data_IF_851841824148
#
_entry.id   IF_851841824148
#
_cell.length_a   1.000
_cell.length_b   1.000
_cell.length_c   1.000
_cell.angle_alpha   90.00
_cell.angle_beta   90.00
_cell.angle_gamma   90.00
#
_symmetry.space_group_name_H-M   'P 1'
#
loop_
_entity.id
_entity.type
_entity.pdbx_description
1 polymer ?
#
# COMPACT_ATOMS: atom_id res chain seq x y z
N UNK A 1 21.09 -17.02 20.03
CA UNK A 1 19.88 -16.77 19.53
C UNK A 1 19.07 -15.26 20.16
N UNK A 2 19.60 -13.99 19.88
CA UNK A 2 18.88 -12.57 20.38
C UNK A 2 17.27 -12.98 20.44
N UNK A 3 16.78 -12.86 21.46
CA UNK A 3 15.34 -13.07 22.06
C UNK A 3 15.10 -11.62 21.67
N UNK A 4 13.82 -11.40 20.64
CA UNK A 4 14.12 -9.96 20.38
C UNK A 4 12.28 -9.63 21.83
N UNK A 5 12.99 -8.58 22.25
CA UNK A 5 12.18 -7.80 22.96
C UNK A 5 11.15 -7.60 22.81
N UNK A 6 9.92 -7.86 23.70
CA UNK A 6 8.46 -8.33 23.38
C UNK A 6 8.09 -6.70 22.62
N UNK A 7 8.32 -5.66 23.54
CA UNK A 7 8.42 -4.00 22.53
C UNK A 7 8.53 -4.06 20.81
N UNK A 8 9.53 -4.72 20.28
CA UNK A 8 10.18 -4.95 19.14
C UNK A 8 9.53 -5.98 18.44
N UNK A 9 8.41 -7.18 18.79
CA UNK A 9 7.37 -7.49 18.64
C UNK A 9 6.23 -6.87 17.99
N UNK A 10 6.07 -6.28 19.40
CA UNK A 10 4.63 -5.67 19.03
C UNK A 10 4.69 -4.26 18.29
N UNK A 11 5.78 -3.35 17.94
CA UNK A 11 5.65 -2.38 17.02
C UNK A 11 5.66 -3.02 15.66
N UNK A 12 6.29 -4.52 15.20
CA UNK A 12 5.92 -5.64 13.97
C UNK A 12 4.48 -5.48 13.63
N UNK A 13 3.89 -6.48 14.93
CA UNK A 13 2.72 -6.45 14.59
C UNK A 13 1.77 -5.43 14.70
N UNK A 14 2.20 -3.93 15.13
CA UNK A 14 1.28 -2.75 14.40
C UNK A 14 1.33 -2.14 13.32
N UNK A 15 2.50 -2.62 12.52
CA UNK A 15 3.12 -1.83 11.25
C UNK A 15 1.78 -2.67 10.58
N UNK A 16 1.74 -4.47 10.39
CA UNK A 16 1.16 -5.24 9.86
C UNK A 16 -0.30 -4.38 10.08
N UNK A 17 -1.11 -4.02 11.48
CA UNK A 17 -2.29 -3.81 11.67
C UNK A 17 -2.49 -2.54 10.96
N UNK A 18 -1.39 -1.41 10.78
CA UNK A 18 -1.56 -0.42 10.24
C UNK A 18 -1.96 -0.25 8.49
N UNK A 19 -0.95 -1.17 8.27
CA UNK A 19 -0.65 -1.38 6.29
C UNK A 19 -2.18 -2.03 6.03
N UNK A 20 -2.66 -2.87 6.87
CA UNK A 20 -4.42 -3.55 6.74
C UNK A 20 -4.88 -3.00 6.67
N UNK A 21 -5.22 -1.91 7.53
CA UNK A 21 -6.53 -0.22 7.66
C UNK A 21 -6.43 0.24 6.99
N UNK A 22 -5.09 0.92 6.21
CA UNK A 22 -4.78 1.61 5.13
C UNK A 22 -5.67 1.03 3.95
N UNK A 23 -4.77 -0.48 3.48
CA UNK A 23 -5.83 -0.78 2.20
C UNK A 23 -7.22 -1.02 2.67
N UNK A 24 -7.71 -1.44 3.70
CA UNK A 24 -9.18 -0.98 3.91
C UNK A 24 -9.91 0.06 3.34
N UNK A 25 -9.42 1.08 4.30
CA UNK A 25 -9.72 2.58 4.03
C UNK A 25 -9.49 3.05 2.49
N UNK A 26 -8.48 2.69 1.76
CA UNK A 26 -8.46 2.63 -0.18
C UNK A 26 -9.54 1.86 -0.52
N UNK A 27 -9.93 0.69 -0.42
CA UNK A 27 -11.15 -0.05 -1.17
C UNK A 27 -12.02 1.08 -0.67
N UNK A 28 -12.48 0.92 0.69
CA UNK A 28 -13.90 1.87 1.01
C UNK A 28 -14.30 3.01 0.14
N UNK A 29 -12.81 4.14 0.22
CA UNK A 29 -13.17 5.30 -0.76
C UNK A 29 -13.05 5.11 -2.09
N UNK A 30 -12.38 3.84 -2.80
CA UNK A 30 -12.73 3.24 -3.92
C UNK A 30 -14.11 3.05 -4.39
N UNK A 31 -14.80 2.14 -3.38
CA UNK A 31 -15.96 1.95 -3.39
C UNK A 31 -16.92 3.07 -3.93
N UNK A 32 -16.76 4.16 -2.71
CA UNK A 32 -17.78 5.25 -2.42
C UNK A 32 -17.66 5.92 -3.69
N UNK A 33 -15.90 6.40 -3.54
CA UNK A 33 -15.96 7.37 -4.87
C UNK A 33 -17.28 6.79 -6.45
N UNK A 34 -16.69 5.38 -6.38
CA UNK A 34 -17.21 4.81 -7.97
C UNK A 34 -18.53 4.79 -7.76
N UNK A 35 -19.44 4.49 -6.94
CA UNK A 35 -20.53 3.94 -6.48
C UNK A 35 -21.37 6.05 -7.04
N UNK A 36 -20.50 6.91 -6.74
CA UNK A 36 -21.28 8.24 -6.80
C UNK A 36 -20.87 8.64 -8.26
N UNK A 37 -19.92 7.99 -8.77
CA UNK A 37 -19.96 8.23 -10.17
C UNK A 37 -20.81 7.36 -11.36
N UNK A 38 -20.81 6.31 -11.28
CA UNK A 38 -21.57 5.40 -12.30
C UNK A 38 -22.12 4.41 -11.60
N UNK A 39 -23.13 4.38 -10.14
CA UNK A 39 -23.87 3.72 -9.25
C UNK A 39 -23.91 2.57 -9.30
N UNK A 40 -22.84 2.10 -10.07
CA UNK A 40 -22.33 0.50 -10.12
C UNK A 40 -20.89 0.21 -9.78
N UNK A 41 -20.70 -1.12 -9.15
CA UNK A 41 -19.28 -1.37 -9.17
C UNK A 41 -18.38 -1.32 -10.38
N UNK A 42 -17.10 -0.97 -10.08
CA UNK A 42 -16.36 -0.81 -11.15
C UNK A 42 -15.46 -2.25 -11.11
N UNK A 43 -15.47 -2.60 -12.70
CA UNK A 43 -14.56 -3.73 -13.48
C UNK A 43 -13.23 -3.50 -13.10
N UNK A 44 -12.49 -2.14 -12.16
CA UNK A 44 -11.50 -2.28 -11.87
C UNK A 44 -11.30 -2.27 -10.87
N UNK A 45 -12.42 -2.75 -9.96
CA UNK A 45 -11.40 -2.61 -8.22
C UNK A 45 -11.02 -3.93 -8.26
N UNK A 46 -11.60 -4.77 -8.83
CA UNK A 46 -10.88 -5.93 -8.25
C UNK A 46 -9.33 -6.29 -8.83
N UNK A 47 -8.84 -5.67 -9.80
CA UNK A 47 -7.15 -4.96 -10.52
C UNK A 47 -6.80 -4.12 -9.38
N UNK A 48 -7.45 -3.13 -9.36
CA UNK A 48 -6.64 -1.95 -8.07
C UNK A 48 -6.53 -2.88 -6.76
N UNK A 49 -7.20 -3.43 -6.02
CA UNK A 49 -7.02 -4.28 -4.70
C UNK A 49 -6.23 -5.27 -4.85
N UNK A 50 -5.70 -5.90 -6.13
CA UNK A 50 -4.89 -7.35 -6.13
C UNK A 50 -3.56 -6.30 -6.32
N UNK A 51 -3.32 -4.92 -7.45
CA UNK A 51 -2.55 -4.53 -7.27
C UNK A 51 -1.80 -4.01 -5.98
N UNK A 52 -2.59 -2.77 -5.42
CA UNK A 52 -2.52 -2.32 -3.87
C UNK A 52 -1.95 -3.50 -3.27
N UNK A 53 -2.84 -4.50 -2.77
CA UNK A 53 -2.28 -5.88 -1.88
C UNK A 53 -1.01 -6.36 -2.41
N UNK A 54 -0.58 -6.85 -3.66
CA UNK A 54 0.55 -7.23 -4.03
C UNK A 54 1.66 -6.06 -3.62
N UNK A 55 1.68 -4.99 -3.91
CA UNK A 55 2.43 -3.81 -3.56
C UNK A 55 2.94 -3.73 -1.99
N UNK A 56 1.70 -3.95 -0.95
CA UNK A 56 1.81 -3.64 0.36
C UNK A 56 2.45 -4.98 0.67
N UNK A 57 2.77 -6.27 -0.06
CA UNK A 57 3.04 -7.27 0.77
C UNK A 57 4.25 -7.18 0.56
N UNK A 58 4.49 -6.56 -1.13
CA UNK A 58 6.06 -6.89 -1.14
C UNK A 58 7.12 -5.94 -0.48
N UNK A 59 6.56 -4.78 -0.64
CA UNK A 59 7.06 -3.23 0.53
C UNK A 59 7.32 -4.05 1.88
N UNK A 60 6.03 -4.50 2.43
CA UNK A 60 5.91 -4.81 3.78
C UNK A 60 7.32 -6.61 4.09
N UNK A 61 7.44 -6.85 3.23
CA UNK A 61 8.35 -7.96 3.00
C UNK A 61 9.67 -7.34 3.18
N UNK A 62 9.99 -6.24 2.07
CA UNK A 62 11.35 -6.05 1.89
C UNK A 62 11.65 -5.12 3.06
N UNK A 63 10.15 -4.16 3.48
CA UNK A 63 11.29 -3.74 5.01
C UNK A 63 11.62 -4.26 5.94
N UNK A 64 10.57 -6.03 6.32
CA UNK A 64 10.70 -6.46 7.28
C UNK A 64 11.81 -7.19 7.36
N UNK A 65 12.45 -7.67 5.94
CA UNK A 65 13.95 -8.17 5.68
C UNK A 65 15.04 -7.44 5.80
N UNK A 66 14.92 -6.24 5.34
CA UNK A 66 16.20 -5.60 4.59
C UNK A 66 16.24 -4.60 6.01
N UNK A 67 15.21 -3.78 6.19
CA UNK A 67 15.28 -2.69 7.51
C UNK A 67 14.72 -2.82 8.50
N UNK A 68 15.39 -3.70 9.16
CA UNK A 68 14.83 -4.21 10.46
C UNK A 68 14.62 -3.51 11.80
N UNK A 69 15.43 -2.34 11.40
CA UNK A 69 15.11 -0.92 12.50
C UNK A 69 14.77 0.27 12.46
N UNK A 70 13.93 0.22 11.06
CA UNK A 70 12.76 1.47 10.76
C UNK A 70 12.01 1.34 11.42
N UNK A 71 10.95 2.60 11.20
CA UNK A 71 10.63 2.74 11.85
C UNK A 71 8.80 2.34 11.16
N UNK A 72 7.99 1.48 12.37
CA UNK A 72 7.05 0.83 11.55
C UNK A 72 5.39 1.65 11.25
N UNK A 73 5.60 3.18 11.29
CA UNK A 73 4.58 3.81 10.78
C UNK A 73 4.96 4.32 9.60
N UNK A 74 5.98 4.40 8.94
CA UNK A 74 6.08 5.19 8.03
C UNK A 74 5.36 4.21 6.46
N UNK A 75 5.60 3.16 6.36
CA UNK A 75 5.05 2.20 5.24
C UNK A 75 3.54 2.37 5.15
N UNK A 76 2.53 2.06 6.09
CA UNK A 76 1.44 2.20 6.61
C UNK A 76 0.87 3.55 6.19
N UNK A 77 2.04 4.61 6.39
CA UNK A 77 1.21 6.53 5.81
C UNK A 77 1.80 6.39 4.50
N UNK A 78 2.60 5.76 3.72
CA UNK A 78 3.21 5.72 2.64
C UNK A 78 1.33 5.27 1.66
N UNK A 79 1.50 3.83 2.17
CA UNK A 79 0.78 3.39 1.49
C UNK A 79 -0.95 3.78 1.47
N UNK A 80 -1.23 4.63 2.61
CA UNK A 80 -2.45 5.22 2.73
C UNK A 80 -2.53 6.61 2.09
N UNK A 81 -1.35 7.22 1.76
CA UNK A 81 -1.87 8.43 1.40
C UNK A 81 -1.48 7.95 -0.32
N UNK A 82 -1.22 6.74 -0.64
CA UNK A 82 -0.83 6.01 -2.28
C UNK A 82 -2.01 5.76 -2.58
N UNK A 83 -3.00 4.91 -1.60
CA UNK A 83 -4.28 4.32 -1.65
C UNK A 83 -5.15 5.54 -1.83
N UNK A 84 -5.28 6.68 -1.48
CA UNK A 84 -6.20 8.00 -1.52
C UNK A 84 -5.87 8.56 -3.04
N UNK A 85 -4.93 8.86 -3.16
CA UNK A 85 -4.44 9.64 -4.45
C UNK A 85 -4.25 8.71 -5.51
N UNK A 86 -3.91 7.63 -5.13
CA UNK A 86 -4.80 6.56 -6.53
C UNK A 86 -6.80 6.58 -6.77
N UNK A 87 -6.51 6.26 -5.77
CA UNK A 87 -8.65 6.60 -6.03
C UNK A 87 -9.34 7.98 -6.39
N UNK A 88 -8.45 8.81 -5.74
CA UNK A 88 -8.86 10.41 -6.72
C UNK A 88 -8.60 10.45 -7.77
N UNK A 89 -7.03 9.76 -8.66
CA UNK A 89 -6.94 9.89 -9.97
C UNK A 89 -7.94 8.60 -10.68
N UNK A 90 -8.08 8.07 -9.92
CA UNK A 90 -9.64 6.49 -10.70
C UNK A 90 -10.47 7.43 -10.93
N UNK A 91 -11.00 8.38 -9.81
CA UNK A 91 -12.11 9.11 -9.88
C UNK A 91 -12.36 10.00 -11.29
N UNK A 92 -11.31 10.62 -11.90
CA UNK A 92 -10.98 11.40 -12.82
C UNK A 92 -10.69 11.11 -14.32
N UNK A 93 -9.67 9.74 -13.94
CA UNK A 93 -9.38 9.20 -15.31
C UNK A 93 -9.07 7.81 -15.00
N UNK A 94 -9.78 6.79 -15.78
CA UNK A 94 -9.23 5.39 -15.67
C UNK A 94 -7.73 5.33 -16.32
N UNK A 95 -7.62 5.94 -18.23
CA UNK A 95 -6.67 6.08 -18.00
C UNK A 95 -5.19 6.26 -17.13
N UNK A 96 -5.32 7.17 -16.71
CA UNK A 96 -4.14 8.12 -15.59
C UNK A 96 -3.92 7.05 -14.52
N UNK A 97 -5.30 6.50 -14.08
CA UNK A 97 -4.85 5.71 -13.33
C UNK A 97 -3.96 4.05 -13.37
N UNK A 98 -4.63 3.31 -14.49
CA UNK A 98 -3.92 2.41 -14.99
C UNK A 98 -2.31 2.96 -14.99
N UNK A 99 -2.27 4.36 -15.69
CA UNK A 99 -0.25 4.62 -15.72
C UNK A 99 -0.35 4.84 -14.24
N UNK A 100 -0.62 5.19 -13.03
CA UNK A 100 -0.54 5.84 -11.91
C UNK A 100 0.18 4.13 -11.63
N UNK A 101 -0.87 2.85 -11.51
CA UNK A 101 -0.63 1.43 -11.53
C UNK A 101 1.38 1.17 -11.63
N UNK A 102 1.38 1.15 -13.10
CA UNK A 102 2.59 0.89 -13.71
C UNK A 102 3.55 2.22 -12.83
N UNK A 103 3.08 3.56 -12.66
CA UNK A 103 4.48 3.78 -11.80
C UNK A 103 4.88 3.63 -10.56
N UNK A 104 3.60 3.42 -9.59
CA UNK A 104 3.64 2.34 -8.22
C UNK A 104 4.58 1.58 -8.26
N UNK A 105 4.22 0.11 -9.64
CA UNK A 105 5.26 -0.64 -9.65
C UNK A 105 6.50 -0.56 -10.09
N UNK A 106 7.05 0.95 -10.75
CA UNK A 106 8.38 1.32 -10.57
C UNK A 106 8.98 1.75 -9.29
N UNK A 107 8.45 2.13 -8.66
CA UNK A 107 8.37 3.16 -7.70
C UNK A 107 8.76 2.23 -6.46
N UNK A 108 7.69 1.33 -5.85
CA UNK A 108 8.04 0.18 -5.24
C UNK A 108 9.14 -1.19 -5.73
N UNK A 109 9.79 -1.26 -6.94
CA UNK A 109 11.54 -1.42 -7.34
C UNK A 109 12.06 -0.84 -7.18
N UNK A 110 12.42 0.59 -7.41
CA UNK A 110 13.34 1.43 -6.76
C UNK A 110 13.59 1.22 -5.56
N UNK A 111 11.97 1.32 -4.60
CA UNK A 111 12.07 1.28 -2.88
C UNK A 111 12.85 -0.07 -1.96
N UNK A 112 12.91 -0.71 -3.21
CA UNK A 112 13.48 -2.33 -2.90
C UNK A 112 14.69 -2.45 -3.18
N UNK A 113 15.18 -1.96 -4.40
CA UNK A 113 16.67 -1.45 -4.47
C UNK A 113 17.14 -1.11 -3.89
N UNK A 114 16.50 0.55 -3.27
CA UNK A 114 17.24 1.41 -2.04
C UNK A 114 17.77 0.98 -1.01
N UNK A 115 16.89 -0.02 -0.11
CA UNK A 115 16.81 -0.90 0.95
C UNK A 115 17.85 -1.67 0.49
N UNK A 116 18.07 -2.57 -0.26
CA UNK A 116 19.45 -3.47 -1.18
C UNK A 116 20.64 -3.06 -0.81
N UNK A 117 21.16 -1.76 -1.46
CA UNK A 117 22.34 -0.80 -1.30
C UNK A 117 22.63 -0.45 0.04
N UNK A 118 21.78 0.26 0.97
CA UNK A 118 22.00 0.60 1.79
C UNK A 118 21.53 0.31 3.55
#
# INVERSE_FOLDING_TARGET
>A
MSQSSPLAAARRNSELGLVVMAAGISAVAFVLASLGKNSTMPATLVPFLIALLGMLIAAHIATRLLARGADGTLLPLAVMLHGIGYVMIARLSERRAALQTTWSFIAIVAFVLTLLIV
#
